data_IF_150415552250
#
_entry.id   IF_150415552250
#
_cell.length_a   1.000
_cell.length_b   1.000
_cell.length_c   1.000
_cell.angle_alpha   90.00
_cell.angle_beta   90.00
_cell.angle_gamma   90.00
#
_symmetry.space_group_name_H-M   'P 1'
#
loop_
_entity.id
_entity.type
_entity.pdbx_description
1 polymer ?
#
# COMPACT_ATOMS: atom_id res chain seq x y z
N UNK A 1 22.14 18.80 -4.41
CA UNK A 1 20.61 17.54 -4.91
C UNK A 1 19.45 18.18 -5.59
N UNK A 2 19.33 17.72 -6.62
CA UNK A 2 17.76 17.78 -7.13
C UNK A 2 16.82 17.71 -6.29
N UNK A 3 15.66 18.13 -5.82
CA UNK A 3 14.42 18.22 -5.68
C UNK A 3 13.67 17.27 -6.69
N UNK A 4 12.29 16.56 -6.54
CA UNK A 4 11.55 15.86 -7.17
C UNK A 4 10.12 15.60 -6.66
N UNK A 5 9.35 16.00 -7.36
CA UNK A 5 7.91 15.25 -6.26
C UNK A 5 7.67 13.91 -6.69
N UNK A 6 7.14 13.30 -5.77
CA UNK A 6 6.85 11.87 -5.89
C UNK A 6 5.94 11.67 -7.44
N UNK A 7 5.13 12.34 -7.72
CA UNK A 7 4.41 12.39 -8.69
C UNK A 7 4.81 12.35 -10.18
N UNK A 8 6.18 12.91 -9.95
CA UNK A 8 7.08 12.85 -11.30
C UNK A 8 7.81 11.62 -11.46
N UNK A 9 7.72 10.93 -10.60
CA UNK A 9 8.45 9.35 -10.24
C UNK A 9 7.87 8.45 -10.31
N UNK A 10 6.70 8.25 -9.25
CA UNK A 10 5.44 7.19 -8.63
C UNK A 10 4.02 7.58 -9.31
N UNK A 11 3.15 6.82 -9.70
CA UNK A 11 2.12 6.23 -9.36
C UNK A 11 1.77 6.15 -8.08
N UNK A 12 0.88 7.49 -7.64
CA UNK A 12 0.03 7.16 -6.09
C UNK A 12 -1.34 6.46 -6.45
N UNK A 13 -1.43 5.69 -5.66
CA UNK A 13 -2.74 4.48 -5.25
C UNK A 13 -2.77 4.59 -4.31
N UNK A 14 -4.58 4.82 -3.83
CA UNK A 14 -4.96 5.19 -2.39
C UNK A 14 -5.92 3.82 -2.90
N UNK A 15 -5.60 3.12 -1.89
CA UNK A 15 -6.93 1.69 -1.44
C UNK A 15 -7.69 1.76 -1.25
N UNK A 16 -8.90 0.78 -1.00
CA UNK A 16 -10.41 1.50 -0.46
C UNK A 16 -10.28 -0.35 0.19
N UNK A 17 -11.98 0.29 1.36
CA UNK A 17 -12.19 -0.38 1.82
C UNK A 17 -13.78 -0.91 1.70
N UNK A 18 -14.03 -2.50 1.50
CA UNK A 18 -15.08 -3.03 1.36
C UNK A 18 -16.14 -2.40 2.29
N UNK A 19 -17.32 -2.35 2.11
CA UNK A 19 -18.05 -2.30 3.22
C UNK A 19 -18.40 -3.27 4.66
N UNK A 20 -17.83 -3.20 5.64
CA UNK A 20 -17.60 -3.95 6.62
C UNK A 20 -19.44 -4.91 7.28
N UNK A 21 -20.13 -4.01 6.81
CA UNK A 21 -21.67 -4.21 6.88
C UNK A 21 -22.02 -5.57 6.28
N UNK A 22 -21.63 -5.73 5.02
CA UNK A 22 -21.47 -7.15 3.61
C UNK A 22 -20.53 -8.32 4.11
N UNK A 23 -21.14 -8.82 4.71
CA UNK A 23 -19.76 -10.23 5.07
C UNK A 23 -19.29 -10.92 3.73
N UNK A 24 -20.31 -11.24 3.05
CA UNK A 24 -19.75 -11.85 1.42
C UNK A 24 -18.25 -11.11 0.82
N UNK A 25 -17.89 -9.76 1.25
CA UNK A 25 -17.00 -9.13 0.83
C UNK A 25 -15.53 -9.96 1.76
N UNK A 26 -15.65 -10.00 2.87
CA UNK A 26 -14.84 -10.37 3.87
C UNK A 26 -15.07 -12.16 4.21
N UNK A 27 -13.67 -12.72 4.19
CA UNK A 27 -12.89 -13.96 3.72
C UNK A 27 -11.81 -14.59 3.28
N UNK A 28 -11.74 -15.82 2.84
CA UNK A 28 -10.88 -15.97 1.95
C UNK A 28 -10.46 -15.65 0.76
N UNK A 29 -9.95 -15.44 0.00
CA UNK A 29 -9.47 -14.58 -0.92
C UNK A 29 -8.16 -13.85 -1.14
N UNK A 30 -8.16 -12.86 -1.03
CA UNK A 30 -7.12 -12.13 -1.57
C UNK A 30 -6.72 -11.19 -0.35
N UNK A 31 -5.34 -10.83 -0.08
CA UNK A 31 -4.70 -10.23 0.83
C UNK A 31 -5.02 -8.73 0.80
N UNK A 32 -5.66 -8.68 2.03
CA UNK A 32 -6.02 -6.67 2.53
C UNK A 32 -5.23 -6.26 3.72
N UNK A 33 -4.79 -5.36 3.30
CA UNK A 33 -3.81 -4.40 4.23
C UNK A 33 -4.42 -3.62 5.08
N UNK A 34 -4.65 -3.22 6.22
CA UNK A 34 -4.74 -2.54 6.93
C UNK A 34 -3.63 -1.05 7.75
N UNK A 35 -3.42 -0.66 8.11
CA UNK A 35 -2.90 0.52 8.99
C UNK A 35 -2.38 -0.50 10.00
N UNK A 36 -2.98 -1.51 10.82
CA UNK A 36 -2.30 -2.64 11.79
C UNK A 36 -1.71 -3.48 11.41
N UNK A 37 -1.76 -3.93 9.95
CA UNK A 37 -0.56 -4.71 9.53
C UNK A 37 0.74 -4.05 8.95
N UNK A 38 0.78 -2.70 8.79
CA UNK A 38 2.26 -2.03 8.60
C UNK A 38 2.84 -1.79 10.12
N UNK A 39 2.49 -2.61 11.47
CA UNK A 39 3.17 -2.10 12.39
C UNK A 39 4.63 -2.98 12.48
N UNK A 40 5.43 -2.21 12.79
CA UNK A 40 6.63 -3.12 13.29
C UNK A 40 7.37 -3.82 11.85
N UNK A 41 6.38 -3.78 10.68
CA UNK A 41 7.14 -4.68 9.42
C UNK A 41 7.53 -3.72 8.73
N UNK A 42 8.89 -4.38 8.23
CA UNK A 42 9.35 -3.28 7.12
C UNK A 42 8.69 -4.35 5.22
N UNK A 43 8.23 -5.63 5.64
CA UNK A 43 7.97 -6.66 4.59
C UNK A 43 6.55 -7.28 4.88
N UNK A 44 5.90 -6.66 3.89
CA UNK A 44 4.39 -7.82 4.28
C UNK A 44 4.24 -8.81 3.19
N UNK A 45 3.84 -9.54 3.99
CA UNK A 45 3.96 -10.94 3.14
C UNK A 45 2.54 -11.35 3.83
N UNK A 46 2.22 -11.32 4.60
CA UNK A 46 0.60 -11.84 5.53
C UNK A 46 0.25 -10.66 5.57
N UNK A 47 -1.29 -11.16 5.84
CA UNK A 47 -2.27 -9.98 6.46
C UNK A 47 -3.07 -10.67 7.49
N UNK A 48 -3.92 -9.72 8.24
CA UNK A 48 -5.01 -10.35 9.18
C UNK A 48 -5.70 -10.67 8.50
N UNK A 49 -6.50 -9.70 7.26
CA UNK A 49 -7.48 -10.35 6.46
C UNK A 49 -7.78 -10.11 5.46
N UNK A 50 -8.35 -10.95 4.42
CA UNK A 50 -8.60 -11.01 3.08
C UNK A 50 -9.92 -10.49 2.82
N UNK A 51 -9.74 -9.99 1.30
CA UNK A 51 -11.29 -10.10 0.93
C UNK A 51 -11.58 -10.61 -0.32
N UNK A 52 -12.91 -11.07 -0.57
CA UNK A 52 -13.15 -11.93 -1.75
C UNK A 52 -12.99 -11.18 -3.08
N UNK A 53 -13.46 -11.98 -4.26
CA UNK A 53 -13.16 -11.66 -5.61
C UNK A 53 -14.27 -10.61 -5.72
N UNK A 54 -15.43 -11.02 -5.42
CA UNK A 54 -16.55 -10.31 -5.11
C UNK A 54 -15.76 -8.80 -4.90
N UNK A 55 -15.86 -8.59 -3.67
CA UNK A 55 -15.57 -7.09 -2.87
C UNK A 55 -14.55 -6.13 -3.81
N UNK A 56 -13.68 -6.85 -4.49
CA UNK A 56 -12.48 -6.62 -5.44
C UNK A 56 -13.59 -5.70 -6.70
N UNK A 57 -13.82 -6.76 -7.28
CA UNK A 57 -14.72 -6.58 -8.35
C UNK A 57 -15.86 -5.17 -8.19
N UNK A 58 -16.64 -5.63 -7.02
CA UNK A 58 -17.47 -4.36 -6.39
C UNK A 58 -16.91 -3.30 -5.79
N UNK A 59 -16.24 -3.40 -5.22
CA UNK A 59 -15.88 -1.95 -4.51
C UNK A 59 -14.62 -1.03 -5.53
N UNK A 60 -14.16 -1.84 -6.47
CA UNK A 60 -12.87 -1.28 -7.34
C UNK A 60 -11.61 -1.09 -7.15
N UNK A 61 -11.57 -2.55 -5.99
CA UNK A 61 -9.82 -2.30 -5.56
C UNK A 61 -9.09 -2.68 -6.43
N UNK A 62 -8.01 -1.46 -6.42
CA UNK A 62 -7.11 -1.66 -7.11
C UNK A 62 -5.97 -2.66 -6.32
N UNK A 63 -5.58 -3.82 -7.25
CA UNK A 63 -4.19 -4.65 -7.13
C UNK A 63 -2.92 -3.56 -7.02
N UNK A 64 -2.58 -3.71 -6.07
CA UNK A 64 -0.70 -3.72 -5.85
C UNK A 64 -0.28 -4.59 -5.81
N UNK A 65 1.08 -4.51 -7.21
CA UNK A 65 2.10 -5.49 -7.01
C UNK A 65 3.13 -5.74 -6.20
N UNK A 66 3.77 -6.64 -6.28
CA UNK A 66 5.11 -6.97 -5.39
C UNK A 66 6.15 -6.29 -5.68
N UNK A 67 7.14 -5.73 -4.52
CA UNK A 67 7.75 -4.82 -4.66
C UNK A 67 7.38 -3.09 -4.23
N UNK A 68 6.46 -2.89 -4.07
CA UNK A 68 6.25 -1.51 -3.96
C UNK A 68 5.77 -0.96 -2.54
N UNK A 69 6.60 0.10 -2.50
CA UNK A 69 6.24 0.87 -1.22
C UNK A 69 4.71 1.27 -0.58
N UNK A 70 4.35 1.11 0.61
CA UNK A 70 3.19 1.53 1.24
C UNK A 70 3.86 2.40 2.09
N UNK A 71 2.57 3.62 2.13
CA UNK A 71 2.88 4.37 3.35
C UNK A 71 1.30 4.73 3.95
N UNK A 72 1.27 4.74 5.32
CA UNK A 72 -0.04 5.36 5.86
C UNK A 72 -0.15 7.00 6.05
N UNK A 73 -1.19 7.20 5.62
CA UNK A 73 -1.24 8.92 5.68
C UNK A 73 -2.31 9.26 6.55
N UNK A 74 -3.14 8.70 6.59
CA UNK A 74 -4.15 8.40 8.15
C UNK A 74 -3.83 7.76 9.31
N UNK A 75 -4.74 8.29 10.35
CA UNK A 75 -4.65 8.00 11.72
C UNK A 75 -3.10 7.53 12.20
N UNK A 76 -2.69 6.55 11.80
CA UNK A 76 -1.30 6.59 12.54
C UNK A 76 -0.12 7.16 11.09
N UNK A 77 0.14 8.02 10.37
CA UNK A 77 1.02 8.86 9.84
C UNK A 77 2.18 8.15 9.89
N UNK A 78 2.81 7.97 8.72
CA UNK A 78 4.33 7.96 8.20
C UNK A 78 5.28 5.96 8.35
N UNK A 79 4.10 5.66 8.46
CA UNK A 79 4.48 3.85 8.57
C UNK A 79 4.65 3.36 7.02
N UNK A 80 5.67 2.85 6.85
CA UNK A 80 6.46 2.73 5.91
C UNK A 80 6.56 1.18 5.81
N UNK A 81 5.96 0.22 4.79
CA UNK A 81 6.31 -1.31 4.62
C UNK A 81 6.67 -1.72 2.86
N UNK A 82 7.24 -2.69 2.27
CA UNK A 82 7.18 -2.90 1.20
C UNK A 82 7.02 -4.22 1.01
N UNK A 83 5.49 -4.39 -0.09
CA UNK A 83 5.01 -5.53 -0.98
C UNK A 83 5.22 -6.47 -1.06
N UNK A 84 6.03 -8.19 -0.58
CA UNK A 84 6.08 -9.30 -0.97
C UNK A 84 5.27 -9.88 -1.84
N UNK A 85 4.03 -9.90 -1.87
CA UNK A 85 3.16 -10.35 -3.01
C UNK A 85 2.16 -8.91 -3.03
N UNK A 86 1.28 -9.61 -4.24
CA UNK A 86 0.60 -9.05 -4.90
C UNK A 86 -0.84 -8.88 -3.63
N UNK A 87 -1.11 -7.18 -3.42
CA UNK A 87 -2.16 -7.40 -2.35
C UNK A 87 -3.20 -6.23 -2.26
N UNK A 88 -4.17 -5.90 -1.70
CA UNK A 88 -4.97 -4.84 -1.61
C UNK A 88 -4.81 -3.98 -0.08
N UNK A 89 -4.93 -2.89 -0.46
CA UNK A 89 -4.72 -2.05 0.83
C UNK A 89 -6.45 -1.06 1.63
N UNK A 90 -6.34 -0.82 2.14
CA UNK A 90 -7.26 0.35 2.64
C UNK A 90 -7.56 1.56 1.89
N UNK A 91 -8.41 2.62 2.51
CA UNK A 91 -7.97 3.93 1.96
C UNK A 91 -7.55 4.98 2.96
N UNK A 92 -6.65 4.61 3.94
CA UNK A 92 -5.70 5.19 4.86
C UNK A 92 -4.22 4.80 4.65
N UNK A 93 -4.12 3.94 3.12
CA UNK A 93 -2.78 3.64 2.97
C UNK A 93 -2.68 4.26 1.26
N UNK A 94 -0.86 4.65 1.13
CA UNK A 94 -0.80 5.36 -0.31
C UNK A 94 -0.19 3.93 -0.83
N UNK A 95 -0.22 3.54 -1.94
CA UNK A 95 0.96 2.39 -2.93
C UNK A 95 2.02 3.86 -3.60
N UNK A 96 2.84 3.74 -3.49
CA UNK A 96 3.77 4.10 -4.61
C UNK A 96 4.42 3.53 -5.32
N UNK A 97 3.99 3.58 -6.85
CA UNK A 97 4.37 2.52 -7.74
C UNK A 97 4.87 3.72 -8.60
N UNK A 98 6.44 2.75 -8.59
CA UNK A 98 7.55 3.29 -9.87
C UNK A 98 7.01 3.56 -11.12
N UNK A 99 7.21 4.48 -11.82
CA UNK A 99 6.65 4.87 -12.93
C UNK A 99 7.73 4.03 -14.32
N UNK A 100 9.29 3.83 -13.90
CA UNK A 100 9.83 3.06 -14.45
C UNK A 100 11.23 2.65 -12.99
N UNK A 101 11.57 1.34 -13.77
CA UNK A 101 12.29 0.77 -13.15
C UNK A 101 13.54 1.19 -12.76
N UNK A 102 13.59 1.98 -14.26
CA UNK A 102 15.42 2.59 -14.14
C UNK A 102 15.59 3.81 -13.51
N UNK A 103 15.04 4.75 -12.46
CA UNK A 103 15.28 5.95 -11.93
C UNK A 103 15.40 6.12 -10.65
N UNK A 104 15.17 4.86 -9.45
CA UNK A 104 15.46 4.67 -8.41
C UNK A 104 14.89 3.41 -7.89
N UNK A 105 15.60 2.73 -6.99
CA UNK A 105 15.15 1.35 -6.10
C UNK A 105 13.88 1.70 -5.30
N UNK A 106 13.36 0.58 -5.35
CA UNK A 106 12.36 0.71 -3.80
C UNK A 106 12.78 0.98 -2.92
N UNK A 107 13.64 0.21 -2.09
CA UNK A 107 14.43 0.43 -1.11
C UNK A 107 15.53 1.88 -0.55
N UNK A 108 15.22 2.61 -1.53
CA UNK A 108 15.65 4.43 -1.60
C UNK A 108 14.61 5.20 -1.41
N UNK A 109 12.86 4.75 -1.99
CA UNK A 109 12.43 5.18 -1.87
C UNK A 109 11.39 4.43 -0.23
N UNK A 110 11.71 3.30 -0.23
CA UNK A 110 11.81 2.79 1.68
C UNK A 110 12.63 3.98 2.91
N UNK A 111 13.65 3.92 2.62
CA UNK A 111 14.73 4.91 3.23
C UNK A 111 14.38 6.27 3.45
N UNK A 112 14.15 6.88 1.92
CA UNK A 112 14.10 8.45 1.70
C UNK A 112 12.85 8.32 2.73
N UNK A 113 11.71 8.03 3.01
CA UNK A 113 10.65 8.34 3.94
C UNK A 113 10.96 8.24 5.28
N UNK A 114 12.30 7.29 6.12
CA UNK A 114 12.33 7.51 7.11
C UNK A 114 13.37 8.42 7.33
N UNK A 115 14.16 9.48 6.25
CA UNK A 115 15.42 10.14 5.99
C UNK A 115 14.73 12.09 6.04
N UNK A 116 13.51 11.89 5.49
CA UNK A 116 12.91 12.87 5.35
C UNK A 116 11.33 13.41 6.37
N UNK A 117 11.84 14.11 7.47
CA UNK A 117 10.57 14.81 8.24
C UNK A 117 9.85 15.47 7.30
N UNK A 118 8.74 14.43 6.34
CA UNK A 118 8.23 14.97 5.89
C UNK A 118 6.61 15.83 6.50
N UNK A 119 7.05 17.16 6.75
CA UNK A 119 6.06 17.87 7.43
C UNK A 119 6.90 19.22 6.45
#
# INVERSE_FOLDING_TARGET
MKKVFLTEICEIQIGRTPSRAISSYWGEGESWVSIADLNNRTFINSTKECITHEAVQKCNCKKIPVNTVLFSFKLSIGKVAITQKPLFTNEAIVALLPLTKKDFSTKYLYYGNYSSKIF
#
